data_IF_129738688593
#
_entry.id   IF_129738688593
#
_cell.length_a   1.000
_cell.length_b   1.000
_cell.length_c   1.000
_cell.angle_alpha   90.00
_cell.angle_beta   90.00
_cell.angle_gamma   90.00
#
_symmetry.space_group_name_H-M   'P 1'
#
loop_
_entity.id
_entity.type
_entity.pdbx_description
1 polymer ?
#
# COMPACT_ATOMS: atom_id res chain seq x y z
N UNK A 1 19.51 9.53 21.23
CA UNK A 1 18.17 10.28 20.78
C UNK A 1 17.64 9.01 20.14
N UNK A 2 16.40 8.88 20.54
CA UNK A 2 15.56 7.54 20.58
C UNK A 2 14.62 8.11 19.19
N UNK A 3 14.60 7.35 18.21
CA UNK A 3 14.26 7.30 16.64
C UNK A 3 12.91 6.62 17.14
N UNK A 4 12.22 6.79 17.78
CA UNK A 4 10.93 5.89 17.72
C UNK A 4 10.32 5.74 16.27
N UNK A 5 10.33 4.65 15.88
CA UNK A 5 10.20 3.72 14.75
C UNK A 5 8.67 4.58 14.16
N UNK A 6 8.58 4.94 12.93
CA UNK A 6 7.02 5.28 12.44
C UNK A 6 6.41 4.24 11.96
N UNK A 7 5.27 4.42 12.61
CA UNK A 7 4.00 3.31 12.24
C UNK A 7 3.96 3.04 10.96
N UNK A 8 4.15 1.44 10.31
CA UNK A 8 3.93 1.93 8.77
C UNK A 8 2.82 2.35 8.06
N UNK A 9 3.08 3.27 7.55
CA UNK A 9 1.99 3.87 6.67
C UNK A 9 0.74 3.36 6.30
N UNK A 10 -0.75 2.78 6.75
CA UNK A 10 -1.42 2.03 6.03
C UNK A 10 -2.02 2.76 4.44
N UNK A 11 -1.91 2.26 3.71
CA UNK A 11 -2.59 2.56 2.63
C UNK A 11 -3.96 2.36 1.84
N UNK A 12 -4.73 2.82 2.29
CA UNK A 12 -6.04 3.10 1.81
C UNK A 12 -6.17 2.51 0.31
N UNK A 13 -6.27 1.59 -0.09
CA UNK A 13 -6.68 0.80 -1.57
C UNK A 13 -7.69 1.43 -2.32
N UNK A 14 -8.60 1.78 -1.83
CA UNK A 14 -9.82 2.41 -2.19
C UNK A 14 -9.74 3.26 -2.79
N UNK A 15 -8.89 4.61 -1.87
CA UNK A 15 -8.55 5.99 -2.76
C UNK A 15 -7.06 5.63 -3.63
N UNK A 16 -6.33 4.98 -3.24
CA UNK A 16 -5.24 4.46 -4.98
C UNK A 16 -5.68 4.15 -5.92
N UNK A 17 -7.00 2.97 -5.84
CA UNK A 17 -7.68 2.90 -6.95
C UNK A 17 -8.21 3.76 -7.52
N UNK A 18 -8.97 4.64 -6.64
CA UNK A 18 -9.35 5.99 -7.70
C UNK A 18 -8.92 6.85 -7.79
N UNK A 19 -7.39 6.80 -7.82
CA UNK A 19 -6.05 8.00 -8.42
C UNK A 19 -5.21 7.31 -9.42
N UNK A 20 -5.43 5.74 -9.18
CA UNK A 20 -4.34 5.21 -10.20
C UNK A 20 -5.01 5.59 -11.69
N UNK A 21 -5.77 5.95 -12.10
CA UNK A 21 -6.20 6.33 -13.28
C UNK A 21 -5.59 7.45 -13.85
N UNK A 22 -5.08 8.34 -12.83
CA UNK A 22 -4.60 9.63 -13.79
C UNK A 22 -2.70 9.64 -13.38
N UNK A 23 -2.16 8.70 -12.79
CA UNK A 23 -1.09 8.39 -13.23
C UNK A 23 -0.24 7.77 -14.42
N UNK A 24 1.04 7.49 -14.58
CA UNK A 24 1.51 7.58 -15.95
C UNK A 24 1.74 5.74 -15.53
N UNK A 25 1.92 5.18 -16.56
CA UNK A 25 1.72 3.60 -16.52
C UNK A 25 2.72 2.90 -15.54
N UNK A 26 3.86 3.41 -15.65
CA UNK A 26 4.85 2.71 -14.51
C UNK A 26 4.79 3.29 -12.99
N UNK A 27 3.62 4.60 -13.01
CA UNK A 27 3.55 4.59 -11.54
C UNK A 27 2.14 3.97 -11.06
N UNK A 28 1.73 3.65 -12.71
CA UNK A 28 0.16 2.83 -12.31
C UNK A 28 0.08 2.02 -11.50
N UNK A 29 1.22 0.82 -12.36
CA UNK A 29 2.12 -0.27 -11.75
C UNK A 29 2.35 -0.76 -10.32
N UNK A 30 3.55 0.70 -10.07
CA UNK A 30 4.05 0.54 -8.63
C UNK A 30 2.80 0.97 -7.56
N UNK A 31 2.07 1.95 -7.54
CA UNK A 31 0.80 1.57 -6.96
C UNK A 31 0.25 0.99 -6.32
N UNK A 32 -0.34 -0.45 -7.86
CA UNK A 32 -1.35 -1.50 -7.57
C UNK A 32 -0.62 -2.38 -7.03
N UNK A 33 1.03 -2.80 -7.16
CA UNK A 33 1.68 -3.72 -6.65
C UNK A 33 2.17 -3.23 -4.90
N UNK A 34 2.33 -1.78 -4.85
CA UNK A 34 2.20 -1.59 -3.07
C UNK A 34 0.74 -1.92 -2.09
N UNK A 35 -0.19 -1.86 -3.38
CA UNK A 35 -1.51 -2.13 -2.75
C UNK A 35 -1.91 -3.43 -2.83
N UNK A 36 -1.31 -4.31 -3.09
CA UNK A 36 -1.42 -5.67 -3.28
C UNK A 36 -0.45 -6.89 -2.26
N UNK A 37 0.74 -5.87 -1.68
CA UNK A 37 1.69 -6.32 -1.10
C UNK A 37 1.21 -5.77 0.36
N UNK A 38 0.36 -5.37 0.65
CA UNK A 38 0.08 -4.32 2.16
C UNK A 38 -1.48 -5.23 2.28
N UNK A 39 -2.52 -5.19 0.67
CA UNK A 39 -3.31 -6.18 1.18
C UNK A 39 -3.15 -7.70 1.26
N UNK A 40 -1.87 -8.48 1.01
CA UNK A 40 -1.49 -9.55 1.27
C UNK A 40 -0.86 -9.92 2.36
N UNK A 41 -0.31 -8.67 3.02
CA UNK A 41 0.50 -8.51 4.52
C UNK A 41 -0.63 -8.76 5.62
N UNK A 42 -1.91 -8.15 5.05
CA UNK A 42 -2.92 -7.91 6.31
C UNK A 42 -3.74 -9.72 6.18
N UNK A 43 -4.25 -10.32 5.24
CA UNK A 43 -4.49 -11.53 4.46
C UNK A 43 -4.12 -12.44 5.68
N UNK A 44 -2.34 -12.44 5.38
CA UNK A 44 -1.30 -13.33 5.88
C UNK A 44 -1.60 -13.35 7.65
N UNK A 45 -1.74 -12.14 8.02
CA UNK A 45 -1.52 -11.42 9.76
C UNK A 45 -2.70 -12.34 10.04
N UNK A 46 -3.88 -12.28 9.61
CA UNK A 46 -5.48 -12.87 10.18
C UNK A 46 -5.42 -14.37 10.08
N UNK A 47 -5.06 -14.90 8.99
CA UNK A 47 -4.72 -16.44 8.50
C UNK A 47 -3.88 -17.15 9.82
N UNK A 48 -2.82 -16.45 10.67
CA UNK A 48 -1.20 -17.12 11.14
C UNK A 48 -2.12 -16.28 12.74
#
# INVERSE_FOLDING_TARGET
>A
MSKTPKPPVRINPDTVIDQVNELEREEQIAALEQVHSELTTRLSRTQA
#
